data_IF_758453610051
#
_entry.id   IF_758453610051
#
_cell.length_a   1.000
_cell.length_b   1.000
_cell.length_c   1.000
_cell.angle_alpha   90.00
_cell.angle_beta   90.00
_cell.angle_gamma   90.00
#
_symmetry.space_group_name_H-M   'P 1'
#
loop_
_entity.id
_entity.type
_entity.pdbx_description
1 polymer ?
#
# COMPACT_ATOMS: atom_id res chain seq x y z
N UNK A 1 0.78 11.73 -6.31
CA UNK A 1 1.59 10.62 -6.88
C UNK A 1 3.30 10.28 -6.33
N UNK A 2 3.47 9.54 -6.47
CA UNK A 2 5.13 9.15 -6.17
C UNK A 2 5.97 8.78 -6.99
N UNK A 3 6.79 10.78 -7.08
CA UNK A 3 7.49 10.76 -8.47
C UNK A 3 9.04 10.05 -8.10
N UNK A 4 9.12 9.02 -8.73
CA UNK A 4 10.62 8.36 -8.86
C UNK A 4 11.49 9.05 -9.27
N UNK A 5 12.62 9.78 -8.47
CA UNK A 5 13.92 10.11 -9.36
C UNK A 5 15.10 9.07 -10.16
N UNK A 6 14.50 8.85 -11.33
CA UNK A 6 15.45 7.82 -11.85
C UNK A 6 16.80 8.53 -11.75
N UNK A 7 17.02 9.69 -12.11
CA UNK A 7 18.23 10.24 -11.86
C UNK A 7 18.77 10.98 -10.91
N UNK A 8 18.45 10.01 -9.67
CA UNK A 8 18.98 11.03 -8.40
C UNK A 8 20.68 11.44 -8.27
N UNK A 9 20.84 12.99 -8.06
CA UNK A 9 22.15 13.53 -7.36
C UNK A 9 22.68 12.66 -6.90
N UNK A 10 24.03 12.93 -7.03
CA UNK A 10 25.06 11.97 -5.61
C UNK A 10 24.80 12.38 -4.33
N UNK A 11 24.37 13.59 -3.84
CA UNK A 11 24.31 13.79 -2.70
C UNK A 11 22.84 13.26 -2.34
N UNK A 12 22.08 13.17 -2.96
CA UNK A 12 20.49 12.18 -2.96
C UNK A 12 20.63 10.46 -2.77
N UNK A 13 21.30 10.29 -3.81
CA UNK A 13 22.47 8.42 -3.37
C UNK A 13 23.09 8.38 -1.81
N UNK A 14 23.48 9.04 -1.69
CA UNK A 14 24.42 9.11 -0.24
C UNK A 14 23.45 9.16 0.70
N UNK A 15 22.53 10.09 0.91
CA UNK A 15 21.26 10.01 1.84
C UNK A 15 20.20 9.00 1.88
N UNK A 16 19.88 8.34 1.03
CA UNK A 16 19.44 7.23 0.26
C UNK A 16 20.18 6.40 0.75
N UNK A 17 21.20 5.99 0.83
CA UNK A 17 22.51 4.54 1.46
C UNK A 17 22.28 4.77 2.84
N UNK A 18 22.66 5.83 3.30
CA UNK A 18 22.39 6.46 4.91
C UNK A 18 21.37 5.48 5.32
N UNK A 19 19.72 5.73 5.06
CA UNK A 19 18.98 6.09 5.51
C UNK A 19 18.68 4.51 5.43
N UNK A 20 18.79 3.25 4.32
CA UNK A 20 18.78 1.97 4.10
C UNK A 20 19.50 1.02 5.02
N UNK A 21 20.88 1.71 5.34
CA UNK A 21 21.61 1.41 5.79
C UNK A 21 21.36 1.10 7.64
N UNK A 22 21.13 2.10 7.72
CA UNK A 22 20.53 2.70 9.32
C UNK A 22 19.64 1.80 9.37
N UNK A 23 18.48 1.93 8.72
CA UNK A 23 17.20 1.24 8.90
C UNK A 23 17.15 -0.17 8.83
N UNK A 24 18.12 -0.71 8.14
CA UNK A 24 18.44 -1.80 8.06
C UNK A 24 19.31 -2.70 9.04
N UNK A 25 20.54 -2.15 9.86
CA UNK A 25 21.17 -1.73 10.82
C UNK A 25 19.99 -2.41 11.62
N UNK A 26 19.39 -1.13 12.59
CA UNK A 26 18.42 -1.08 13.31
C UNK A 26 17.39 -2.08 13.42
N UNK A 27 16.82 -2.73 12.21
CA UNK A 27 16.12 -3.71 12.07
C UNK A 27 16.63 -5.05 12.36
N UNK A 28 17.70 -5.18 11.78
CA UNK A 28 18.98 -6.66 12.17
C UNK A 28 19.34 -6.77 13.38
N UNK A 29 19.59 -5.83 14.14
CA UNK A 29 20.17 -5.61 15.55
C UNK A 29 18.56 -6.22 16.48
N UNK A 30 17.21 -5.51 16.10
CA UNK A 30 16.53 -5.91 16.52
C UNK A 30 15.97 -7.51 16.52
N UNK A 31 16.08 -8.08 14.74
CA UNK A 31 15.83 -9.29 15.26
C UNK A 31 17.26 -10.16 15.63
N UNK A 32 18.27 -10.00 15.64
CA UNK A 32 19.58 -10.81 16.38
C UNK A 32 19.72 -10.05 18.28
N UNK A 33 19.04 -9.24 18.93
CA UNK A 33 19.19 -9.37 20.16
C UNK A 33 17.57 -8.99 21.19
N UNK A 34 16.56 -9.42 20.43
CA UNK A 34 15.66 -9.57 20.84
C UNK A 34 14.75 -11.14 20.56
N UNK A 35 14.89 -11.58 21.61
CA UNK A 35 14.72 -13.13 21.57
C UNK A 35 13.50 -13.95 21.55
N UNK A 36 12.31 -12.73 21.27
CA UNK A 36 10.91 -12.84 21.70
C UNK A 36 10.35 -13.14 20.55
N UNK A 37 9.50 -14.48 20.96
CA UNK A 37 8.95 -15.15 19.68
C UNK A 37 9.24 -15.09 18.17
N UNK A 38 8.65 -14.83 17.67
CA UNK A 38 8.80 -14.34 16.17
C UNK A 38 10.46 -13.68 15.92
N UNK A 39 10.54 -13.04 16.73
CA UNK A 39 12.34 -12.46 16.74
C UNK A 39 13.23 -13.50 16.35
N UNK A 40 12.80 -14.81 17.31
CA UNK A 40 13.53 -16.04 17.42
C UNK A 40 14.01 -16.65 16.09
N UNK A 41 13.00 -16.71 15.69
CA UNK A 41 13.15 -17.27 14.24
C UNK A 41 13.74 -16.27 13.36
N UNK A 42 13.93 -15.06 13.10
CA UNK A 42 14.49 -14.48 12.39
C UNK A 42 15.50 -13.56 12.60
N UNK A 43 16.21 -14.48 13.32
CA UNK A 43 18.10 -14.42 13.72
C UNK A 43 18.80 -14.59 12.32
N UNK A 44 18.33 -15.95 11.65
CA UNK A 44 18.76 -16.50 10.56
C UNK A 44 18.37 -15.21 9.38
N UNK A 45 17.75 -14.42 9.45
CA UNK A 45 17.82 -13.48 8.29
C UNK A 45 18.74 -11.85 8.46
N UNK A 46 18.88 -12.25 10.11
CA UNK A 46 19.58 -10.88 10.36
C UNK A 46 20.57 -10.66 9.57
N UNK A 47 22.12 -11.48 9.33
CA UNK A 47 22.81 -11.02 8.85
C UNK A 47 22.90 -10.80 7.26
N UNK A 48 21.35 -11.14 6.30
CA UNK A 48 21.42 -10.97 5.21
C UNK A 48 20.69 -9.60 5.28
N UNK A 49 19.87 -8.92 6.04
CA UNK A 49 19.52 -7.34 6.18
C UNK A 49 20.94 -6.11 6.67
N UNK A 50 21.35 -7.12 7.45
CA UNK A 50 23.41 -6.36 7.35
C UNK A 50 24.01 -6.10 6.46
N UNK A 51 24.09 -7.60 5.32
CA UNK A 51 25.01 -7.98 4.27
C UNK A 51 24.16 -6.79 2.87
N UNK A 52 22.34 -6.65 2.82
CA UNK A 52 22.07 -6.25 1.74
C UNK A 52 22.39 -4.33 2.49
N UNK A 53 22.07 -3.79 3.87
CA UNK A 53 22.50 -2.70 4.17
C UNK A 53 23.97 -2.06 3.56
N UNK A 54 24.64 -3.07 3.87
CA UNK A 54 26.40 -2.88 4.19
C UNK A 54 26.91 -3.10 2.25
N UNK A 55 26.02 -3.42 1.19
CA UNK A 55 26.11 -3.67 -0.10
C UNK A 55 25.45 -2.30 -0.41
N UNK A 56 24.61 -1.67 0.38
CA UNK A 56 24.00 -0.13 -0.29
C UNK A 56 24.45 0.55 0.32
N UNK A 57 24.90 0.90 1.55
CA UNK A 57 26.30 1.82 2.02
C UNK A 57 27.53 1.43 0.92
N UNK A 58 28.21 0.47 0.89
CA UNK A 58 28.91 1.11 -0.52
C UNK A 58 28.58 1.56 -1.77
N UNK A 59 27.49 0.81 -2.10
CA UNK A 59 27.37 1.28 -3.52
C UNK A 59 26.63 2.58 -3.84
N UNK A 60 25.97 2.88 -3.25
CA UNK A 60 25.50 4.67 -3.07
C UNK A 60 25.83 5.63 -2.04
N UNK A 61 26.47 4.73 -0.48
CA UNK A 61 27.27 6.08 0.36
C UNK A 61 28.33 6.42 -0.28
N UNK A 62 29.00 6.07 -1.33
CA UNK A 62 29.83 6.33 -2.49
C UNK A 62 29.51 7.38 -3.09
N UNK A 63 27.96 7.17 -3.47
CA UNK A 63 27.63 8.56 -4.37
C UNK A 63 28.09 8.28 -5.87
N UNK A 64 29.16 7.18 -6.10
CA UNK A 64 29.46 6.86 -7.85
C UNK A 64 28.06 6.12 -8.80
N UNK A 65 28.00 6.16 -9.81
CA UNK A 65 27.19 5.72 -10.77
C UNK A 65 26.64 4.19 -10.74
N UNK A 66 27.94 3.24 -10.11
CA UNK A 66 27.51 2.07 -9.20
C UNK A 66 26.33 1.86 -8.45
N UNK A 67 25.47 2.53 -7.85
CA UNK A 67 25.10 2.92 -6.63
C UNK A 67 23.28 2.77 -7.58
N UNK A 68 23.40 3.86 -8.83
CA UNK A 68 22.37 3.14 -9.64
C UNK A 68 21.30 2.29 -9.91
N UNK A 69 21.94 1.01 -10.21
CA UNK A 69 21.31 -0.43 -10.23
C UNK A 69 20.66 -0.95 -8.95
N UNK A 70 21.49 -0.63 -7.99
CA UNK A 70 20.87 -0.98 -6.12
C UNK A 70 19.72 -0.32 -6.11
N UNK A 71 20.01 1.11 -6.38
CA UNK A 71 18.66 2.36 -6.01
C UNK A 71 17.28 1.59 -6.93
N UNK A 72 17.44 1.37 -7.94
CA UNK A 72 16.32 1.15 -8.87
C UNK A 72 15.84 -0.15 -8.95
N UNK A 73 16.98 -1.23 -8.36
CA UNK A 73 16.60 -2.36 -7.84
C UNK A 73 15.70 -2.32 -6.41
N UNK A 74 16.13 -1.81 -5.61
CA UNK A 74 15.52 -1.53 -4.51
C UNK A 74 13.89 -0.84 -4.73
N UNK A 75 14.27 0.29 -5.30
CA UNK A 75 12.80 1.12 -5.65
C UNK A 75 11.80 0.38 -6.61
N UNK A 76 11.94 -0.21 -7.20
CA UNK A 76 11.36 -0.94 -8.30
C UNK A 76 10.52 -2.78 -7.09
N UNK A 77 11.37 -3.24 -6.12
CA UNK A 77 10.88 -4.07 -4.83
C UNK A 77 9.98 -3.25 -3.72
N UNK A 78 10.33 -2.31 -3.59
CA UNK A 78 9.66 -1.63 -2.67
C UNK A 78 8.07 -0.83 -3.37
N UNK A 79 8.10 -0.72 -4.27
CA UNK A 79 6.69 -0.22 -5.51
C UNK A 79 6.50 -1.73 -5.25
N UNK A 80 6.71 -2.85 -6.09
CA UNK A 80 5.95 -3.98 -6.36
C UNK A 80 5.43 -4.42 -5.12
N UNK A 81 5.87 -4.45 -3.52
CA UNK A 81 5.82 -4.90 -2.05
C UNK A 81 4.61 -3.97 -2.15
N UNK A 82 4.84 -2.77 -1.92
CA UNK A 82 4.23 -1.92 -1.38
C UNK A 82 2.57 -1.76 -2.41
N UNK A 83 2.17 -1.91 -3.35
CA UNK A 83 1.48 -2.04 -4.45
C UNK A 83 0.59 -3.70 -3.94
N UNK A 84 1.34 -4.57 -4.02
CA UNK A 84 0.29 -6.14 -3.70
C UNK A 84 0.61 -5.79 -2.54
N UNK A 85 0.97 -5.08 -0.91
CA UNK A 85 0.14 -4.82 0.12
C UNK A 85 -0.69 -4.32 0.36
N UNK A 86 -1.05 -2.80 -0.89
CA UNK A 86 -2.59 -2.32 -1.15
C UNK A 86 -2.88 -3.11 -1.46
N UNK A 87 -3.04 -3.72 -2.82
CA UNK A 87 -3.98 -4.76 -3.30
C UNK A 87 -4.45 -5.78 -2.12
N UNK A 88 -3.62 -6.20 -1.41
CA UNK A 88 -4.13 -7.51 -0.31
C UNK A 88 -5.01 -7.17 0.72
N UNK A 89 -4.17 -5.50 1.20
CA UNK A 89 -5.50 -5.05 2.39
C UNK A 89 -6.44 -4.56 2.04
N UNK A 90 -6.51 -3.77 0.88
CA UNK A 90 -8.00 -3.49 0.10
C UNK A 90 -9.02 -5.46 -0.17
N UNK A 91 -8.21 -6.19 -0.48
CA UNK A 91 -9.13 -7.26 -1.33
C UNK A 91 -10.02 -8.05 0.24
N UNK A 92 -8.73 -8.02 1.53
CA UNK A 92 -8.78 -8.25 3.08
C UNK A 92 -10.30 -7.77 3.38
N UNK A 93 -10.11 -6.02 3.56
CA UNK A 93 -11.22 -5.38 4.23
C UNK A 93 -12.16 -5.40 2.96
N UNK A 94 -12.24 -5.42 1.81
CA UNK A 94 -13.57 -5.85 0.72
C UNK A 94 -14.49 -7.45 1.11
N UNK A 95 -12.93 -8.10 1.14
CA UNK A 95 -14.32 -9.66 1.61
C UNK A 95 -14.43 -9.79 2.85
N UNK A 96 -13.68 -9.17 4.31
CA UNK A 96 -14.15 -9.20 5.15
C UNK A 96 -14.96 -8.61 5.95
N UNK A 97 -15.58 -7.48 5.49
CA UNK A 97 -16.23 -6.32 5.98
C UNK A 97 -17.10 -5.96 4.96
N UNK A 98 -16.92 -5.21 3.85
CA UNK A 98 -18.09 -4.70 2.63
C UNK A 98 -19.13 -5.99 2.69
N UNK A 99 -18.18 -6.94 1.89
CA UNK A 99 -19.05 -8.21 1.39
C UNK A 99 -20.13 -8.56 2.00
N UNK A 100 -19.90 -9.14 3.62
CA UNK A 100 -20.55 -9.92 4.51
C UNK A 100 -21.28 -8.71 5.01
N UNK A 101 -21.05 -7.26 5.35
CA UNK A 101 -22.17 -6.23 5.06
C UNK A 101 -23.30 -6.14 3.98
N UNK A 102 -22.89 -6.46 2.63
CA UNK A 102 -23.57 -6.63 1.58
C UNK A 102 -24.33 -7.82 1.66
N UNK A 103 -24.08 -8.50 2.23
CA UNK A 103 -24.87 -9.90 2.37
C UNK A 103 -25.81 -9.98 2.97
N UNK A 104 -25.46 -9.60 4.04
CA UNK A 104 -26.15 -8.92 5.76
C UNK A 104 -27.50 -7.82 5.36
N UNK A 105 -26.96 -7.02 4.62
CA UNK A 105 -28.24 -6.51 4.12
C UNK A 105 -29.50 -6.70 2.81
N UNK A 106 -28.71 -8.20 2.31
CA UNK A 106 -29.71 -8.51 0.98
C UNK A 106 -30.03 -9.62 1.55
N UNK A 107 -29.67 -10.53 2.92
CA UNK A 107 -30.54 -11.60 3.88
C UNK A 107 -31.09 -10.49 4.67
N UNK A 108 -31.04 -9.57 5.01
CA UNK A 108 -32.46 -8.21 5.75
C UNK A 108 -33.25 -7.82 4.84
N UNK A 109 -33.25 -8.51 4.15
CA UNK A 109 -34.42 -7.41 2.62
C UNK A 109 -34.15 -6.11 1.91
N UNK A 110 -33.12 -5.59 2.40
CA UNK A 110 -32.36 -3.97 2.28
C UNK A 110 -31.83 -4.01 1.53
N UNK A 111 -32.90 -3.85 0.35
CA UNK A 111 -31.86 -3.50 -1.33
C UNK A 111 -31.61 -2.31 -1.14
N UNK A 112 -31.09 -1.64 -0.67
CA UNK A 112 -30.63 0.51 -0.82
C UNK A 112 -30.50 0.80 -2.27
N UNK A 113 -29.52 -0.23 -2.34
CA UNK A 113 -28.99 0.13 -3.64
C UNK A 113 -29.39 -0.74 -5.05
N UNK A 114 -30.59 -1.01 -4.80
CA UNK A 114 -31.41 -1.59 -6.23
C UNK A 114 -31.00 -2.25 -6.88
N UNK A 115 -30.21 -3.18 -6.67
CA UNK A 115 -29.46 -4.12 -7.39
C UNK A 115 -30.20 -5.23 -8.26
N UNK A 116 -31.42 -5.53 -7.52
CA UNK A 116 -32.13 -6.25 -8.44
C UNK A 116 -32.38 -5.61 -9.62
N UNK A 117 -32.50 -5.99 -10.61
CA UNK A 117 -32.89 -6.18 -12.08
C UNK A 117 -34.35 -5.87 -12.09
N UNK A 118 -35.12 -4.85 -12.64
CA UNK A 118 -36.28 -4.57 -13.39
C UNK A 118 -37.09 -5.38 -13.61
N UNK A 119 -38.46 -5.66 -13.94
CA UNK A 119 -39.20 -6.16 -14.77
C UNK A 119 -38.79 -5.85 -16.54
N UNK A 120 -39.15 -6.53 -17.42
CA UNK A 120 -38.34 -5.70 -18.67
C UNK A 120 -38.76 -4.85 -19.32
N UNK A 121 -40.38 -4.37 -18.41
CA UNK A 121 -41.50 -3.71 -18.95
C UNK A 121 -41.35 -2.13 -18.29
N UNK A 122 -39.84 -2.15 -16.93
CA UNK A 122 -40.18 -1.52 -15.99
C UNK A 122 -38.52 -0.21 -15.98
N UNK A 123 -39.47 1.01 -16.01
CA UNK A 123 -38.24 1.96 -16.04
C UNK A 123 -37.06 2.15 -14.71
N UNK A 124 -35.71 2.50 -15.06
CA UNK A 124 -34.68 2.88 -14.07
C UNK A 124 -35.15 4.08 -13.48
N UNK A 125 -36.20 5.25 -14.55
CA UNK A 125 -36.32 6.28 -13.92
C UNK A 125 -36.72 6.70 -12.55
N UNK A 126 -36.78 6.78 -11.54
CA UNK A 126 -37.25 7.35 -10.12
C UNK A 126 -38.22 8.36 -10.83
N UNK A 127 -39.78 8.38 -10.12
CA UNK A 127 -40.46 9.68 -10.44
C UNK A 127 -39.92 10.84 -9.57
N UNK A 128 -39.56 12.53 -10.16
CA UNK A 128 -39.30 12.88 -9.62
C UNK A 128 -40.39 13.16 -8.27
N UNK A 129 -40.30 13.36 -6.60
CA UNK A 129 -40.45 13.46 -5.72
C UNK A 129 -41.80 15.10 -5.60
N UNK A 130 -43.01 14.73 -5.79
CA UNK A 130 -43.68 15.33 -5.54
C UNK A 130 -44.23 16.76 -4.37
N UNK A 131 -42.79 16.84 -4.26
CA UNK A 131 -42.65 18.19 -3.45
C UNK A 131 -43.19 19.48 -4.48
N UNK A 132 -43.87 20.45 -3.88
CA UNK A 132 -44.18 22.14 -4.53
C UNK A 132 -42.78 22.52 -4.91
N UNK A 133 -42.74 23.17 -6.07
CA UNK A 133 -41.83 23.53 -6.79
C UNK A 133 -41.30 24.79 -6.31
N UNK A 134 -40.68 25.30 -5.44
CA UNK A 134 -40.16 25.94 -4.52
C UNK A 134 -38.84 26.87 -5.11
N UNK A 135 -39.23 28.17 -6.07
CA UNK A 135 -38.23 28.43 -6.85
C UNK A 135 -37.03 29.32 -5.91
N UNK A 136 -37.48 29.62 -4.31
CA UNK A 136 -36.71 30.69 -3.94
C UNK A 136 -35.49 29.39 -3.02
N UNK A 137 -35.59 28.66 -3.41
CA UNK A 137 -34.75 27.17 -3.00
C UNK A 137 -33.08 26.96 -3.65
N UNK A 138 -33.33 28.18 -5.14
CA UNK A 138 -32.28 27.92 -5.82
C UNK A 138 -30.96 29.06 -5.85
N UNK A 139 -31.53 29.84 -4.98
CA UNK A 139 -30.81 31.30 -4.72
C UNK A 139 -30.29 31.10 -3.71
#
# INVERSE_FOLDING_TARGET
MITIDWHPSPGHLRRWGLMVAAGLGVSGSLFQFVDWGVFRAGHAIAPWLWGFGLVALLTAGTGTRLGLPAYWAWMGFVWTVGTLIGIVALAVVFFLVVTPLGLAARLAGRDRLMLRRPPPQASLWHPLPAAAHDPARQF
#
